data_IF_916297011485
#
_entry.id   IF_916297011485
#
_cell.length_a   1.000
_cell.length_b   1.000
_cell.length_c   1.000
_cell.angle_alpha   90.00
_cell.angle_beta   90.00
_cell.angle_gamma   90.00
#
_symmetry.space_group_name_H-M   'P 1'
#
loop_
_entity.id
_entity.type
_entity.pdbx_description
1 polymer ?
#
# COMPACT_ATOMS: atom_id res chain seq x y z
N UNK A 1 2.57 1.71 17.53
CA UNK A 1 3.89 0.83 16.85
C UNK A 1 3.86 -0.41 17.96
N UNK A 2 4.50 -1.63 17.35
CA UNK A 2 4.78 -2.54 18.10
C UNK A 2 6.15 -3.15 17.13
N UNK A 3 7.22 -3.63 18.05
CA UNK A 3 8.58 -4.32 17.67
C UNK A 3 7.73 -6.23 17.19
N UNK A 4 6.95 -6.55 17.77
CA UNK A 4 6.58 -7.48 17.30
C UNK A 4 6.29 -7.72 16.31
N UNK A 5 6.87 -8.80 15.34
CA UNK A 5 6.16 -9.18 13.81
C UNK A 5 5.32 -10.51 13.70
N UNK A 6 4.58 -10.72 14.49
CA UNK A 6 4.17 -11.96 14.59
C UNK A 6 2.31 -11.38 14.29
N UNK A 7 1.73 -12.72 13.97
CA UNK A 7 0.25 -12.77 13.60
C UNK A 7 -0.42 -12.28 14.81
N UNK A 8 -0.03 -12.27 15.84
CA UNK A 8 -0.37 -11.59 17.35
C UNK A 8 -0.26 -10.24 16.99
N UNK A 9 1.32 -10.21 16.92
CA UNK A 9 1.65 -8.16 17.08
C UNK A 9 0.89 -8.01 15.67
N UNK A 10 0.42 -8.17 14.82
CA UNK A 10 -0.56 -7.47 13.74
C UNK A 10 -1.79 -7.16 14.12
N UNK A 11 -2.55 -8.10 14.74
CA UNK A 11 -3.71 -8.16 15.79
C UNK A 11 -3.88 -7.06 16.68
N UNK A 12 -2.53 -7.53 17.72
CA UNK A 12 -2.85 -6.43 18.56
C UNK A 12 -2.64 -4.85 18.32
N UNK A 13 -1.89 -4.52 17.33
CA UNK A 13 -1.66 -3.74 16.60
C UNK A 13 -2.72 -2.90 15.65
N UNK A 14 -3.62 -3.72 15.54
CA UNK A 14 -5.19 -3.14 14.75
C UNK A 14 -5.78 -2.76 15.45
N UNK A 15 -6.03 -3.69 16.87
CA UNK A 15 -7.02 -3.57 18.05
C UNK A 15 -6.72 -2.04 18.83
N UNK A 16 -5.52 -1.73 19.00
CA UNK A 16 -4.81 -0.50 19.32
C UNK A 16 -4.89 0.28 18.78
N UNK A 17 -5.77 0.44 17.49
CA UNK A 17 -6.43 1.57 16.92
C UNK A 17 -7.59 1.97 17.45
N UNK A 18 -8.33 1.26 18.11
CA UNK A 18 -9.52 1.18 18.78
C UNK A 18 -10.31 1.37 17.84
N UNK A 19 -10.51 1.46 16.32
CA UNK A 19 -11.66 1.22 15.14
C UNK A 19 -11.93 -0.49 14.98
N UNK A 20 -13.07 -0.53 14.96
CA UNK A 20 -13.93 -1.92 14.82
C UNK A 20 -14.36 -1.87 13.26
N UNK A 21 -13.71 -3.00 12.59
CA UNK A 21 -14.05 -3.20 10.98
C UNK A 21 -15.42 -3.72 11.23
N UNK A 22 -16.17 -2.90 10.42
CA UNK A 22 -17.75 -3.23 9.89
C UNK A 22 -18.30 -3.78 8.89
N UNK A 23 -19.23 -4.42 8.52
CA UNK A 23 -20.07 -4.88 6.98
C UNK A 23 -19.05 -5.75 6.36
N UNK A 24 -18.64 -5.46 5.39
CA UNK A 24 -18.25 -6.35 4.31
C UNK A 24 -16.68 -5.73 4.44
N UNK A 25 -15.82 -6.06 4.88
CA UNK A 25 -14.46 -5.64 5.00
C UNK A 25 -13.02 -6.31 3.98
N UNK A 26 -12.70 -5.13 3.37
CA UNK A 26 -11.36 -5.45 1.92
C UNK A 26 -9.96 -5.70 2.91
N UNK A 27 -9.05 -6.36 3.05
CA UNK A 27 -7.87 -6.20 3.65
C UNK A 27 -7.00 -6.15 2.35
N UNK A 28 -6.50 -4.99 2.07
CA UNK A 28 -5.71 -4.09 0.85
C UNK A 28 -4.69 -5.27 0.96
N UNK A 29 -3.97 -5.53 0.37
CA UNK A 29 -2.60 -6.03 0.50
C UNK A 29 -1.40 -5.97 -1.10
N UNK A 30 -0.25 -6.61 -1.29
CA UNK A 30 0.04 -6.87 -2.63
C UNK A 30 0.53 -8.28 -2.49
N UNK A 31 0.15 -9.43 -3.12
CA UNK A 31 0.54 -10.84 -3.30
C UNK A 31 1.80 -10.74 -3.74
N UNK A 32 2.51 -10.03 -4.22
CA UNK A 32 3.68 -10.00 -5.03
C UNK A 32 3.58 -10.41 -6.21
N UNK A 33 4.92 -10.29 -6.79
CA UNK A 33 5.27 -10.95 -8.39
C UNK A 33 6.16 -12.50 -8.51
N UNK A 34 6.12 -12.98 -7.82
CA UNK A 34 7.00 -14.00 -7.86
C UNK A 34 6.63 -14.72 -6.09
N UNK A 35 7.30 -15.86 -5.62
CA UNK A 35 7.36 -16.10 -4.38
C UNK A 35 8.59 -15.68 -3.80
N UNK A 36 9.44 -14.96 -4.56
CA UNK A 36 10.97 -14.86 -4.39
C UNK A 36 10.77 -13.39 -4.27
N UNK A 37 9.34 -12.33 -4.37
CA UNK A 37 9.51 -11.14 -3.71
C UNK A 37 9.12 -11.18 -2.07
N UNK A 38 9.83 -9.72 -1.85
CA UNK A 38 9.27 -9.84 -0.01
C UNK A 38 7.83 -9.51 0.15
N UNK A 39 6.41 -9.62 -0.31
CA UNK A 39 5.79 -9.57 0.01
C UNK A 39 4.84 -9.87 1.44
N UNK A 40 4.59 -9.47 2.14
CA UNK A 40 3.57 -10.16 3.35
C UNK A 40 3.22 -11.66 2.94
N UNK A 41 3.81 -12.39 3.91
CA UNK A 41 3.05 -14.07 3.95
C UNK A 41 1.58 -14.43 4.28
N UNK A 42 1.29 -14.91 4.09
CA UNK A 42 -0.28 -15.42 4.26
C UNK A 42 -0.11 -15.67 5.82
N UNK A 43 0.79 -16.19 6.33
CA UNK A 43 1.19 -16.73 7.45
C UNK A 43 1.11 -16.01 8.87
N UNK A 44 1.83 -14.88 8.14
CA UNK A 44 1.87 -13.30 9.00
C UNK A 44 0.55 -12.36 9.35
N UNK A 45 -0.33 -12.41 8.27
CA UNK A 45 -1.64 -11.85 8.44
C UNK A 45 -3.17 -12.56 8.34
N UNK A 46 -2.62 -13.69 8.88
CA UNK A 46 -3.69 -15.00 8.56
C UNK A 46 -4.90 -14.27 9.65
N UNK A 47 -4.25 -14.54 10.72
CA UNK A 47 -5.08 -14.29 12.81
C UNK A 47 -6.03 -12.52 12.06
N UNK A 48 -5.18 -11.49 11.46
CA UNK A 48 -6.02 -10.42 11.49
C UNK A 48 -6.80 -10.59 10.16
N UNK A 49 -6.75 -11.29 9.44
CA UNK A 49 -7.68 -11.39 8.36
C UNK A 49 -8.94 -12.31 8.75
N UNK A 50 -8.66 -13.68 9.19
CA UNK A 50 -9.39 -14.19 10.10
C UNK A 50 -10.80 -13.66 11.40
N UNK A 51 -9.64 -12.64 11.80
CA UNK A 51 -10.37 -12.09 13.20
C UNK A 51 -11.23 -10.62 12.46
N UNK A 52 -11.16 -10.11 11.29
CA UNK A 52 -12.24 -9.26 10.68
C UNK A 52 -13.09 -10.03 9.97
N UNK A 53 -12.87 -11.27 9.32
CA UNK A 53 -14.23 -12.30 8.29
C UNK A 53 -13.76 -11.09 7.17
N UNK A 54 -11.96 -10.74 6.62
CA UNK A 54 -11.66 -9.80 5.97
C UNK A 54 -11.76 -10.47 4.59
N UNK A 55 -12.10 -10.16 3.37
CA UNK A 55 -11.83 -10.67 2.46
C UNK A 55 -10.44 -10.08 1.67
N UNK A 56 -9.21 -10.40 1.26
CA UNK A 56 -8.00 -9.99 0.77
C UNK A 56 -8.49 -9.19 -1.22
N UNK A 57 -8.09 -8.27 -0.81
CA UNK A 57 -8.34 -7.30 -2.09
C UNK A 57 -7.37 -7.17 -2.91
N UNK A 58 -6.68 -7.27 -4.31
CA UNK A 58 -5.92 -6.36 -4.85
C UNK A 58 -6.10 -6.38 -6.53
N UNK A 59 -5.41 -5.55 -7.54
CA UNK A 59 -6.37 -5.55 -8.89
C UNK A 59 -5.14 -6.08 -9.28
N UNK A 60 -5.13 -5.85 -10.72
CA UNK A 60 -4.68 -6.21 -11.59
C UNK A 60 -3.57 -5.67 -11.80
N UNK A 61 -1.88 -5.71 -12.25
CA UNK A 61 -1.02 -4.70 -12.77
C UNK A 61 -1.25 -4.41 -14.01
N UNK A 62 -0.23 -3.46 -14.29
CA UNK A 62 -0.49 -2.60 -15.91
C UNK A 62 0.44 -2.91 -16.48
N UNK A 63 1.65 -3.95 -16.13
CA UNK A 63 2.78 -3.97 -16.58
C UNK A 63 2.78 -5.85 -17.01
N UNK A 64 3.40 -6.68 -17.86
CA UNK A 64 3.73 -7.86 -18.35
C UNK A 64 3.87 -8.72 -17.03
N UNK A 65 3.24 -9.05 -16.32
CA UNK A 65 3.94 -10.12 -15.59
C UNK A 65 2.82 -11.02 -15.02
N UNK A 66 3.13 -11.97 -13.94
CA UNK A 66 2.36 -12.50 -12.97
C UNK A 66 0.96 -12.44 -12.55
N UNK A 67 1.05 -10.95 -12.96
CA UNK A 67 -0.66 -10.36 -12.09
C UNK A 67 -0.93 -9.17 -13.26
N UNK A 68 -0.58 -9.47 -14.50
CA UNK A 68 -0.95 -9.13 -15.96
C UNK A 68 -2.09 -8.62 -16.02
N UNK A 69 -3.00 -10.01 -15.90
CA UNK A 69 -4.42 -9.83 -16.05
C UNK A 69 -4.83 -11.06 -15.02
N UNK A 70 -6.32 -11.24 -15.21
CA UNK A 70 -6.78 -11.97 -13.94
C UNK A 70 -6.41 -13.43 -13.91
N UNK A 71 -6.60 -14.33 -14.90
CA UNK A 71 -5.94 -15.48 -15.21
C UNK A 71 -4.77 -15.70 -14.55
N UNK A 72 -3.82 -14.90 -14.53
CA UNK A 72 -2.27 -15.35 -14.22
C UNK A 72 -2.32 -15.10 -13.02
N UNK A 73 -3.40 -13.78 -12.20
CA UNK A 73 -3.42 -13.04 -11.19
C UNK A 73 -3.88 -14.31 -10.08
N UNK A 74 -4.90 -14.97 -10.30
CA UNK A 74 -5.53 -15.77 -10.00
C UNK A 74 -4.60 -17.57 -9.61
N UNK A 75 -4.10 -17.66 -10.34
CA UNK A 75 -2.82 -18.74 -10.47
C UNK A 75 -1.62 -18.01 -9.25
N UNK A 76 -1.17 -16.67 -9.63
CA UNK A 76 -0.37 -16.19 -8.87
C UNK A 76 -0.66 -16.05 -6.85
N UNK A 77 -1.90 -15.86 -7.26
CA UNK A 77 -2.82 -16.32 -5.70
C UNK A 77 -2.54 -17.39 -4.71
N UNK A 78 -2.92 -18.57 -5.82
CA UNK A 78 -2.82 -19.62 -5.60
C UNK A 78 -1.56 -20.04 -4.71
N UNK A 79 -0.86 -20.16 -5.64
CA UNK A 79 0.87 -20.40 -5.75
C UNK A 79 1.42 -19.85 -4.39
N UNK A 80 0.93 -18.89 -3.93
CA UNK A 80 1.48 -18.16 -2.54
C UNK A 80 0.61 -18.59 -1.30
N UNK A 81 -0.33 -18.97 -1.50
CA UNK A 81 -1.18 -19.72 -0.31
C UNK A 81 -1.97 -18.45 0.03
N UNK A 82 -2.31 -17.73 -0.57
CA UNK A 82 -3.33 -16.29 -0.04
C UNK A 82 -4.81 -17.52 -0.04
N UNK A 83 -5.35 -18.36 -0.93
CA UNK A 83 -6.28 -18.78 -0.73
C UNK A 83 -6.95 -19.98 0.20
N UNK A 84 -5.58 -20.50 0.89
CA UNK A 84 -5.44 -21.37 1.76
C UNK A 84 -6.16 -19.88 3.61
N UNK A 85 -5.86 -19.09 3.25
CA UNK A 85 -6.64 -17.96 4.80
C UNK A 85 -7.57 -17.29 4.61
N UNK A 86 -8.29 -17.33 3.29
CA UNK A 86 -9.54 -15.89 3.06
C UNK A 86 -9.76 -15.83 1.36
N UNK A 87 -10.47 -15.47 0.97
CA UNK A 87 -11.39 -15.70 -0.13
C UNK A 87 -10.16 -14.39 -0.65
N UNK A 88 -10.13 -14.46 -2.59
CA UNK A 88 -9.33 -13.02 -2.41
C UNK A 88 -9.44 -12.21 -3.68
N UNK A 89 -10.02 -11.22 -4.05
CA UNK A 89 -10.86 -10.54 -4.91
C UNK A 89 -10.07 -9.47 -5.70
N UNK A 90 -10.01 -9.41 -6.91
CA UNK A 90 -9.44 -8.91 -8.01
C UNK A 90 -10.08 -7.91 -8.30
N UNK A 91 -10.31 -7.16 -8.09
CA UNK A 91 -10.95 -5.78 -7.33
C UNK A 91 -11.64 -5.09 -9.08
N UNK A 92 -11.04 -5.54 -10.26
CA UNK A 92 -11.08 -4.52 -11.38
C UNK A 92 -11.06 -6.02 -12.24
N UNK A 93 -11.12 -7.14 -12.01
CA UNK A 93 -11.23 -8.61 -12.82
C UNK A 93 -13.18 -8.15 -13.80
N UNK A 94 -13.89 -7.65 -13.36
CA UNK A 94 -15.35 -7.55 -13.67
C UNK A 94 -15.42 -5.69 -14.60
N UNK A 95 -14.36 -4.86 -14.42
CA UNK A 95 -14.33 -3.95 -14.60
C UNK A 95 -14.31 -2.56 -13.87
N UNK A 96 -14.45 -1.53 -14.34
CA UNK A 96 -13.94 -0.33 -13.16
C UNK A 96 -14.45 0.92 -12.82
N UNK A 97 -14.59 1.70 -12.15
CA UNK A 97 -15.44 2.81 -11.74
C UNK A 97 -14.28 3.92 -11.18
N UNK A 98 -14.94 5.25 -11.43
CA UNK A 98 -14.80 6.55 -11.03
C UNK A 98 -14.36 6.83 -9.88
N UNK A 99 -14.08 7.46 -9.03
CA UNK A 99 -13.90 8.25 -8.30
C UNK A 99 -13.60 9.34 -8.05
N UNK A 100 -14.73 10.78 -7.56
CA UNK A 100 -14.05 12.06 -7.50
C UNK A 100 -12.49 12.40 -7.39
N UNK A 101 -12.05 12.84 -7.99
CA UNK A 101 -10.68 13.87 -7.08
C UNK A 101 -10.99 15.06 -6.43
N UNK A 102 -10.26 15.61 -5.24
CA UNK A 102 -10.67 16.73 -4.93
C UNK A 102 -9.53 17.93 -5.34
N UNK A 103 -8.43 17.60 -5.91
CA UNK A 103 -7.17 17.93 -6.62
C UNK A 103 -7.38 17.43 -7.84
N UNK A 104 -7.52 18.40 -8.32
CA UNK A 104 -7.51 17.90 -10.05
C UNK A 104 -6.78 18.81 -10.44
N UNK A 105 -5.02 18.69 -10.05
CA UNK A 105 -3.86 19.61 -11.35
C UNK A 105 -3.25 18.55 -12.03
N UNK A 106 -3.55 17.32 -11.83
CA UNK A 106 -3.03 16.14 -12.38
C UNK A 106 -4.51 15.12 -12.93
N UNK A 107 -5.18 14.63 -12.62
CA UNK A 107 -5.90 14.00 -12.53
C UNK A 107 -7.51 14.13 -12.45
N UNK A 108 -8.36 14.23 -13.24
CA UNK A 108 -9.36 14.67 -13.05
C UNK A 108 -10.65 13.63 -12.23
N UNK A 109 -10.26 12.31 -12.03
CA UNK A 109 -10.95 11.19 -11.03
C UNK A 109 -10.19 10.49 -10.94
N UNK A 110 -10.33 9.69 -10.61
CA UNK A 110 -9.29 8.14 -10.17
C UNK A 110 -10.31 6.76 -10.60
N UNK A 111 -9.56 5.81 -11.45
CA UNK A 111 -10.04 4.77 -12.09
C UNK A 111 -9.51 3.83 -10.96
N UNK A 112 -10.21 2.92 -10.19
CA UNK A 112 -10.28 2.32 -9.64
C UNK A 112 -11.25 0.76 -9.77
N UNK A 113 -10.57 -0.44 -9.01
CA UNK A 113 -11.28 -1.69 -9.26
C UNK A 113 -13.05 -1.79 -9.18
N UNK A 114 -14.02 -1.91 -10.06
CA UNK A 114 -15.56 -1.55 -10.04
C UNK A 114 -15.75 -2.30 -8.46
N UNK A 115 -15.28 -3.84 -8.28
CA UNK A 115 -15.80 -4.38 -6.91
C UNK A 115 -14.74 -3.62 -5.84
N UNK A 116 -14.23 -2.76 -5.46
CA UNK A 116 -14.37 -1.73 -4.23
C UNK A 116 -15.49 -0.87 -3.85
N UNK A 117 -16.53 -0.62 -4.71
CA UNK A 117 -18.10 -0.87 -4.03
C UNK A 117 -18.42 -1.57 -3.19
N UNK A 118 -18.30 -3.27 -3.42
CA UNK A 118 -18.67 -3.96 -2.28
C UNK A 118 -18.33 -4.22 -1.34
N UNK A 119 -17.39 -3.07 -0.46
CA UNK A 119 -16.68 -2.96 0.74
C UNK A 119 -17.50 -1.98 1.48
N UNK A 120 -17.37 -1.80 2.35
CA UNK A 120 -17.95 -0.99 4.08
C UNK A 120 -16.47 -0.33 4.28
N UNK A 121 -15.56 -1.28 4.93
CA UNK A 121 -14.55 -1.18 5.76
C UNK A 121 -13.27 -1.37 4.92
N UNK A 122 -12.07 -0.55 5.03
CA UNK A 122 -10.43 -1.29 4.60
C UNK A 122 -9.46 -0.88 5.39
N UNK A 123 -9.57 -2.39 5.56
CA UNK A 123 -7.59 -2.46 6.12
C UNK A 123 -7.24 -2.18 5.16
N UNK A 124 -6.26 -1.46 5.03
CA UNK A 124 -5.03 -0.81 4.00
C UNK A 124 -3.78 -1.74 4.69
N UNK A 125 -3.14 -2.99 4.60
CA UNK A 125 -2.57 -3.64 4.71
C UNK A 125 -1.40 -3.32 4.09
N UNK A 126 -0.40 -2.61 4.04
CA UNK A 126 0.84 -2.26 3.37
C UNK A 126 1.86 -3.01 3.88
N UNK A 127 2.69 -3.43 2.96
CA UNK A 127 4.30 -3.69 3.31
C UNK A 127 5.54 -2.68 2.81
N UNK A 128 6.25 -1.71 4.31
CA UNK A 128 6.62 -1.10 4.03
C UNK A 128 8.07 -0.99 3.07
N UNK A 129 8.64 -0.65 1.72
CA UNK A 129 9.75 -1.20 0.93
C UNK A 129 10.23 0.23 0.06
N UNK A 130 11.36 0.16 -0.64
CA UNK A 130 11.88 0.86 -1.59
C UNK A 130 10.84 0.86 -2.90
N UNK A 131 10.93 1.23 -3.85
CA UNK A 131 9.87 0.94 -5.08
C UNK A 131 10.87 2.30 -6.27
N UNK A 132 10.59 1.36 -7.16
CA UNK A 132 11.63 1.72 -8.37
C UNK A 132 11.36 3.12 -8.90
N UNK A 133 10.03 3.39 -9.23
CA UNK A 133 9.85 4.72 -9.22
C UNK A 133 9.29 5.67 -8.71
N UNK A 134 8.38 5.31 -7.26
CA UNK A 134 7.66 6.52 -6.08
C UNK A 134 8.94 6.70 -4.91
N UNK A 135 10.36 5.71 -4.96
CA UNK A 135 10.86 5.87 -4.22
C UNK A 135 10.89 4.97 -3.17
N UNK A 136 9.84 4.85 -2.61
CA UNK A 136 8.76 4.18 -1.14
C UNK A 136 7.73 3.52 -1.83
N UNK A 137 7.43 2.00 -1.17
CA UNK A 137 5.69 1.69 -0.75
C UNK A 137 5.15 1.40 -0.17
N UNK A 138 4.24 2.29 1.10
CA UNK A 138 3.44 2.31 1.99
C UNK A 138 2.23 2.12 2.05
N UNK A 139 1.51 2.58 3.02
CA UNK A 139 -0.09 2.80 2.79
C UNK A 139 -0.76 3.77 1.52
N UNK A 140 -0.13 4.88 1.48
CA UNK A 140 -0.22 6.10 0.36
C UNK A 140 0.11 5.12 -1.04
N UNK A 141 1.01 4.60 -1.04
CA UNK A 141 1.04 3.99 -2.22
C UNK A 141 -0.34 2.51 -2.39
N UNK A 142 -0.35 1.91 -1.52
CA UNK A 142 -1.04 0.91 -1.68
C UNK A 142 -2.60 1.00 -1.92
N UNK A 143 -3.00 1.67 -1.59
CA UNK A 143 -4.20 2.63 -1.72
C UNK A 143 -4.40 3.66 -2.95
N UNK A 144 -3.62 4.06 -3.80
CA UNK A 144 -3.20 4.52 -4.84
C UNK A 144 -3.07 3.56 -5.57
N UNK A 145 -2.07 3.34 -6.21
CA UNK A 145 -1.53 2.45 -7.69
C UNK A 145 -2.01 0.94 -7.21
N UNK A 146 -2.28 0.59 -5.55
CA UNK A 146 -2.75 -0.69 -5.87
C UNK A 146 -4.42 -1.29 -5.66
N UNK A 147 -4.73 -0.21 -5.67
CA UNK A 147 -6.79 0.20 -5.51
C UNK A 147 -6.97 0.51 -7.04
N UNK A 148 -5.89 1.26 -8.00
CA UNK A 148 -6.18 1.47 -8.69
C UNK A 148 -6.41 0.27 -9.92
N UNK A 149 -7.89 0.33 -10.74
CA UNK A 149 -7.31 -0.54 -12.37
C UNK A 149 -6.04 -0.76 -13.16
N UNK A 150 -6.32 -1.23 -14.15
CA UNK A 150 -5.18 -1.24 -15.20
C UNK A 150 -5.33 -0.14 -15.67
N UNK A 151 -6.37 0.61 -15.99
CA UNK A 151 -6.25 1.43 -16.89
C UNK A 151 -6.14 3.21 -15.47
N UNK A 152 -6.70 2.89 -14.40
CA UNK A 152 -5.82 3.91 -13.38
C UNK A 152 -4.92 4.04 -12.83
N UNK A 153 -4.07 2.78 -13.19
CA UNK A 153 -2.20 2.71 -13.07
C UNK A 153 -1.71 3.58 -13.81
N UNK A 154 -2.17 3.27 -15.17
CA UNK A 154 -1.48 3.96 -16.56
C UNK A 154 -1.69 5.64 -16.15
N UNK A 155 -3.00 5.76 -15.80
CA UNK A 155 -3.37 6.93 -16.02
C UNK A 155 -2.80 7.78 -14.52
N UNK A 156 -2.86 7.29 -13.79
CA UNK A 156 -1.72 8.04 -12.16
C UNK A 156 0.04 8.19 -12.51
N UNK A 157 0.25 7.19 -13.57
CA UNK A 157 2.10 7.20 -13.54
C UNK A 157 2.03 8.27 -14.81
N UNK A 158 1.23 8.09 -15.40
CA UNK A 158 1.11 9.90 -16.61
C UNK A 158 0.57 10.91 -16.53
N UNK A 159 0.42 11.03 -14.98
CA UNK A 159 0.06 12.04 -14.61
C UNK A 159 -1.96 12.74 -15.42
N UNK A 160 -2.35 11.81 -15.54
CA UNK A 160 -3.59 12.37 -16.40
C UNK A 160 -3.46 11.92 -17.73
N UNK A 161 -2.45 11.30 -18.55
CA UNK A 161 -2.13 11.76 -20.16
C UNK A 161 -2.48 10.75 -20.40
N UNK A 162 -2.65 9.18 -19.99
CA UNK A 162 -2.78 8.39 -21.00
C UNK A 162 -3.33 7.36 -19.88
N UNK A 163 -4.64 6.40 -20.02
CA UNK A 163 -5.20 5.23 -19.58
C UNK A 163 -4.87 3.70 -20.51
N UNK A 164 -3.98 3.93 -21.26
CA UNK A 164 -4.13 2.77 -22.46
C UNK A 164 -2.53 2.76 -22.52
N UNK A 165 -1.73 3.40 -22.48
CA UNK A 165 -0.01 3.63 -22.99
C UNK A 165 0.35 3.91 -21.40
N UNK A 166 2.10 3.32 -21.29
CA UNK A 166 2.73 3.38 -20.65
C UNK A 166 3.48 5.01 -20.99
N UNK A 167 3.07 6.14 -20.33
CA UNK A 167 3.65 7.42 -20.32
C UNK A 167 4.05 7.75 -18.98
N UNK A 168 5.91 7.92 -19.01
CA UNK A 168 6.04 8.72 -17.92
C UNK A 168 6.08 9.58 -16.90
N UNK A 169 5.30 10.16 -16.43
CA UNK A 169 5.14 11.91 -16.60
C UNK A 169 7.06 12.12 -15.82
N UNK A 170 6.55 13.19 -15.48
CA UNK A 170 8.18 14.34 -14.74
C UNK A 170 7.97 13.25 -13.54
N UNK A 171 8.76 13.22 -12.53
CA UNK A 171 8.67 12.44 -11.02
C UNK A 171 7.85 13.03 -10.17
N UNK A 172 7.85 14.41 -9.89
CA UNK A 172 6.71 15.04 -8.65
C UNK A 172 5.48 14.97 -9.22
N UNK A 173 5.41 15.26 -10.47
CA UNK A 173 3.55 14.85 -11.12
C UNK A 173 3.22 13.87 -10.94
N UNK A 174 3.84 12.65 -10.99
CA UNK A 174 3.49 11.46 -10.75
C UNK A 174 3.46 10.85 -9.60
N UNK A 175 4.16 11.49 -8.13
CA UNK A 175 3.91 11.67 -6.89
C UNK A 175 2.95 12.52 -6.32
N UNK A 176 2.62 13.23 -6.99
CA UNK A 176 1.10 14.42 -6.43
C UNK A 176 -0.15 13.43 -6.92
N UNK A 177 -0.13 13.02 -8.26
CA UNK A 177 -1.08 12.05 -8.89
C UNK A 177 -1.18 11.29 -7.81
N UNK A 178 -0.39 10.27 -7.59
CA UNK A 178 -0.38 9.28 -6.56
C UNK A 178 -1.42 9.51 -4.92
N UNK A 179 -0.60 11.24 -4.69
CA UNK A 179 -1.29 11.33 -3.41
C UNK A 179 -2.74 11.52 -3.59
N UNK A 180 -2.94 12.45 -4.66
CA UNK A 180 -4.41 12.59 -5.29
C UNK A 180 -5.37 11.35 -5.43
N UNK A 181 -5.05 10.45 -5.71
CA UNK A 181 -5.56 9.17 -6.00
C UNK A 181 -5.95 8.46 -4.57
N UNK A 182 -4.70 8.67 -3.94
CA UNK A 182 -5.10 8.23 -2.72
C UNK A 182 -5.78 8.85 -1.59
N UNK A 183 -5.88 10.02 -1.84
CA UNK A 183 -7.22 10.81 -1.23
C UNK A 183 -8.20 10.56 -1.91
N UNK A 184 -8.71 10.31 -3.02
CA UNK A 184 -9.73 9.75 -3.41
C UNK A 184 -10.40 8.68 -2.81
N UNK A 185 -9.94 7.77 -2.88
CA UNK A 185 -9.65 6.78 -2.25
C UNK A 185 -10.48 6.36 -1.10
N UNK A 186 -9.62 7.48 -0.07
CA UNK A 186 -9.58 7.95 1.56
C UNK A 186 -10.65 8.39 2.11
N UNK A 187 -11.39 9.13 0.78
CA UNK A 187 -12.50 10.20 0.77
C UNK A 187 -13.82 9.12 0.83
N UNK A 188 -13.80 8.45 -0.30
CA UNK A 188 -14.82 7.35 -0.60
C UNK A 188 -15.52 6.42 0.68
N UNK A 189 -13.64 5.95 1.79
CA UNK A 189 -13.98 5.21 2.30
C UNK A 189 -14.26 6.33 3.55
N UNK A 190 -14.65 7.49 3.47
CA UNK A 190 -14.88 8.19 4.62
C UNK A 190 -16.22 8.71 4.72
N UNK A 191 -17.04 8.33 3.83
CA UNK A 191 -18.78 8.40 3.43
C UNK A 191 -19.45 7.82 4.61
N UNK A 192 -20.58 8.11 5.02
CA UNK A 192 -21.51 7.22 5.82
C UNK A 192 -21.25 5.83 5.85
N UNK A 193 -21.11 5.35 6.75
CA UNK A 193 -21.00 3.77 6.60
C UNK A 193 -20.16 3.19 6.27
N UNK A 194 -19.23 4.04 6.04
CA UNK A 194 -17.88 2.97 5.78
C UNK A 194 -16.54 3.76 6.23
N UNK A 195 -15.46 2.89 6.27
CA UNK A 195 -14.13 3.49 7.34
C UNK A 195 -13.05 2.57 7.04
N UNK A 196 -11.88 3.21 6.71
CA UNK A 196 -10.70 2.77 6.24
C UNK A 196 -9.61 3.12 7.62
N UNK A 197 -9.10 2.38 7.72
CA UNK A 197 -7.55 2.13 8.75
C UNK A 197 -6.36 1.90 8.03
N UNK A 198 -5.31 1.85 8.47
CA UNK A 198 -4.10 1.68 7.67
C UNK A 198 -2.78 1.33 8.67
N UNK A 199 -2.43 0.12 8.07
CA UNK A 199 -1.22 -0.71 8.99
C UNK A 199 -0.06 -0.71 7.73
N UNK A 200 1.38 -0.89 8.14
CA UNK A 200 2.57 -0.35 7.35
C UNK A 200 3.34 -1.66 8.23
N UNK A 201 3.66 -2.74 7.75
CA UNK A 201 4.71 -3.58 7.76
C UNK A 201 5.98 -3.42 7.47
N UNK A 202 6.68 -3.25 8.45
CA UNK A 202 8.60 -3.24 8.67
C UNK A 202 8.91 -4.14 8.27
N UNK A 203 9.07 -5.15 7.56
CA UNK A 203 9.55 -6.37 7.97
C UNK A 203 10.25 -6.50 6.33
N UNK A 204 11.75 -7.57 6.30
CA UNK A 204 12.13 -7.68 5.11
C UNK A 204 11.91 -6.61 3.88
N UNK A 205 12.54 -5.26 4.29
CA UNK A 205 12.57 -3.82 3.66
C UNK A 205 13.81 -3.98 2.73
N UNK A 206 13.50 -4.52 1.29
CA UNK A 206 14.11 -4.07 -0.07
C UNK A 206 13.85 -2.77 -0.22
N UNK A 207 15.07 -2.08 -1.44
CA UNK A 207 14.72 -0.88 -2.06
C UNK A 207 14.11 -1.31 -3.44
N UNK A 208 13.29 -2.61 -3.58
CA UNK A 208 13.06 -3.37 -4.51
C UNK A 208 11.35 -3.65 -3.88
N UNK A 209 10.31 -3.08 -4.71
CA UNK A 209 9.05 -3.34 -4.47
C UNK A 209 8.65 -4.53 -4.73
N UNK A 210 7.62 -5.76 -4.18
CA UNK A 210 6.85 -6.29 -4.03
C UNK A 210 6.46 -6.87 -5.69
N UNK A 211 6.53 -6.10 -6.44
CA UNK A 211 6.09 -6.22 -7.69
C UNK A 211 7.60 -6.22 -8.34
N UNK A 212 8.43 -6.39 -8.28
CA UNK A 212 9.73 -7.18 -8.39
C UNK A 212 10.04 -8.46 -8.16
N UNK A 213 10.43 -9.23 -9.55
CA UNK A 213 9.75 -10.90 -9.12
C UNK A 213 11.74 -11.11 -8.56
N UNK A 214 12.24 -10.72 -8.91
CA UNK A 214 13.71 -10.54 -8.01
C UNK A 214 14.34 -9.61 -7.61
N UNK A 215 13.43 -9.53 -6.51
CA UNK A 215 13.99 -7.64 -5.65
C UNK A 215 15.64 -8.17 -5.41
N UNK A 216 16.19 -7.43 -4.61
CA UNK A 216 17.45 -6.94 -4.19
C UNK A 216 17.47 -7.15 -2.61
N UNK A 217 18.42 -8.43 -2.32
CA UNK A 217 17.95 -8.76 -0.64
C UNK A 217 17.71 -7.70 0.17
N UNK A 218 17.17 -7.41 1.39
CA UNK A 218 16.55 -6.65 2.14
C UNK A 218 18.61 -6.02 3.04
N UNK A 219 18.50 -4.97 3.57
CA UNK A 219 20.00 -4.88 4.05
C UNK A 219 19.50 -4.12 5.31
N UNK A 220 18.50 -3.41 5.11
CA UNK A 220 18.06 -2.88 6.72
C UNK A 220 17.17 -4.06 7.26
N UNK A 221 17.64 -3.83 8.93
CA UNK A 221 16.44 -5.19 9.52
C UNK A 221 15.61 -4.40 9.78
N UNK A 222 14.53 -5.65 10.49
CA UNK A 222 13.35 -5.34 10.58
C UNK A 222 12.90 -4.27 11.89
N UNK A 223 12.30 -3.51 11.35
CA UNK A 223 11.42 -2.25 12.14
C UNK A 223 10.56 -3.05 13.47
N UNK A 224 9.41 -3.07 12.74
CA UNK A 224 8.01 -3.54 13.58
C UNK A 224 7.02 -3.36 12.58
N UNK A 225 5.78 -3.24 13.14
CA UNK A 225 4.56 -2.98 12.87
C UNK A 225 3.93 -1.75 13.11
N UNK A 226 3.70 0.02 12.39
CA UNK A 226 2.68 0.66 12.95
C UNK A 226 1.65 1.18 11.76
N UNK A 227 0.16 1.61 13.32
CA UNK A 227 -1.00 1.43 12.74
C UNK A 227 -1.35 3.23 12.92
N UNK A 228 -2.23 3.51 11.99
CA UNK A 228 -3.18 5.05 12.05
C UNK A 228 -4.35 4.93 11.29
N UNK A 229 -4.98 5.59 11.80
CA UNK A 229 -6.34 6.58 10.94
C UNK A 229 -5.88 7.52 10.18
N UNK A 230 -4.67 7.93 10.24
CA UNK A 230 -4.48 9.00 9.39
C UNK A 230 -3.08 8.37 8.52
N UNK A 231 -3.02 8.14 7.11
CA UNK A 231 -1.97 7.46 5.88
C UNK A 231 -1.07 8.19 5.85
N UNK A 232 -0.92 9.81 5.74
CA UNK A 232 0.00 10.51 6.32
C UNK A 232 0.63 10.54 7.37
N UNK A 233 0.79 10.34 8.56
CA UNK A 233 1.19 10.37 9.52
C UNK A 233 2.22 9.04 9.53
N UNK A 234 1.35 8.06 9.30
CA UNK A 234 1.58 6.77 8.82
C UNK A 234 2.93 6.53 8.34
N UNK A 235 2.81 6.67 6.77
CA UNK A 235 4.17 6.74 5.75
C UNK A 235 4.65 7.95 6.33
N UNK A 236 5.07 8.95 6.90
CA UNK A 236 6.13 9.96 7.38
C UNK A 236 6.82 9.37 8.76
N UNK A 237 5.88 8.76 9.76
CA UNK A 237 6.54 7.93 10.68
C UNK A 237 7.41 6.78 10.07
N UNK A 238 6.62 5.88 9.13
CA UNK A 238 7.96 4.79 8.63
C UNK A 238 8.65 5.04 7.93
N UNK A 239 8.81 6.66 6.95
CA UNK A 239 10.42 7.05 6.29
C UNK A 239 10.87 7.63 7.72
N UNK A 240 10.63 8.39 8.58
CA UNK A 240 11.62 8.61 9.65
C UNK A 240 12.36 7.67 10.00
N UNK A 241 11.60 6.55 10.58
CA UNK A 241 12.26 5.24 11.02
C UNK A 241 13.43 5.12 10.26
N UNK A 242 13.65 5.23 8.81
CA UNK A 242 14.07 4.62 8.18
C UNK A 242 15.47 5.75 7.77
N UNK A 243 15.26 6.85 7.78
CA UNK A 243 16.09 8.27 7.54
C UNK A 243 16.96 8.74 8.59
N UNK A 244 16.50 8.12 10.49
CA UNK A 244 17.28 7.94 11.30
C UNK A 244 17.54 6.83 12.04
N UNK A 245 17.56 5.61 11.07
CA UNK A 245 18.02 3.96 11.59
C UNK A 245 19.72 4.52 11.36
N UNK A 246 20.42 4.38 12.42
CA UNK A 246 21.91 4.06 12.96
C UNK A 246 22.01 2.17 12.34
N UNK A 247 23.04 2.79 10.91
CA UNK A 247 23.26 1.73 10.42
C UNK A 247 24.43 0.73 10.75
N UNK A 248 24.36 -0.78 11.07
CA UNK A 248 25.47 -1.43 11.93
C UNK A 248 26.28 -2.58 11.28
N UNK A 249 27.06 -3.50 11.23
CA UNK A 249 27.18 -4.74 10.42
C UNK A 249 26.06 -5.67 10.48
N UNK A 250 25.76 -5.76 8.85
CA UNK A 250 24.95 -6.39 8.20
C UNK A 250 23.32 -5.52 8.56
N UNK A 251 23.31 -4.36 8.68
CA UNK A 251 21.90 -3.80 9.07
C UNK A 251 22.15 -2.38 8.29
N UNK A 252 21.75 -2.20 7.26
CA UNK A 252 22.24 -0.75 6.72
C UNK A 252 21.20 -0.34 5.89
N UNK A 253 20.57 0.67 6.18
CA UNK A 253 19.64 1.98 5.63
C UNK A 253 19.89 1.85 4.56
N UNK A 254 20.96 2.90 4.24
CA UNK A 254 21.50 3.65 3.30
C UNK A 254 20.87 3.39 1.73
N UNK A 255 20.89 2.04 1.15
CA UNK A 255 20.41 1.95 0.28
C UNK A 255 19.19 2.46 0.00
N UNK A 256 17.91 2.06 0.72
CA UNK A 256 16.79 2.54 1.01
C UNK A 256 16.77 3.78 0.95
N UNK A 257 17.55 4.37 1.23
CA UNK A 257 17.51 5.92 1.83
C UNK A 257 17.74 7.05 0.36
N UNK A 258 19.10 5.95 -0.15
CA UNK A 258 19.42 6.62 -1.73
C UNK A 258 18.46 6.63 -2.39
N UNK A 259 17.19 5.30 -2.37
CA UNK A 259 16.07 5.19 -3.47
C UNK A 259 15.46 5.55 -3.41
N UNK A 260 14.69 6.11 -1.61
CA UNK A 260 13.81 7.17 -1.22
C UNK A 260 14.47 8.59 -1.98
N UNK A 261 15.41 9.14 -1.55
CA UNK A 261 15.97 10.39 -2.24
C UNK A 261 16.03 10.62 -3.73
N UNK A 262 17.04 9.52 -4.48
CA UNK A 262 16.86 9.66 -5.46
C UNK A 262 16.00 9.94 -6.74
N UNK A 263 14.51 9.21 -6.16
CA UNK A 263 13.03 8.82 -6.21
C UNK A 263 12.37 10.02 -5.96
N UNK A 264 12.67 11.20 -4.65
CA UNK A 264 12.32 12.34 -4.27
C UNK A 264 11.30 11.70 -3.42
N UNK A 265 11.43 10.70 -3.42
CA UNK A 265 9.97 10.34 -2.64
C UNK A 265 9.19 10.54 -1.34
N UNK A 266 9.79 11.47 -0.83
CA UNK A 266 9.09 11.89 0.39
C UNK A 266 8.65 12.94 -0.11
N UNK A 267 7.97 13.60 -1.42
CA UNK A 267 7.25 14.69 -2.03
C UNK A 267 5.76 14.06 -1.88
N UNK A 268 5.67 12.25 -2.19
CA UNK A 268 4.27 12.23 -2.02
C UNK A 268 3.68 12.19 -0.93
N UNK A 269 4.30 12.20 0.34
CA UNK A 269 4.07 12.39 2.09
C UNK A 269 3.36 14.16 2.20
N UNK A 270 4.86 14.40 1.59
CA UNK A 270 4.45 16.30 1.54
C UNK A 270 3.35 16.74 0.47
N UNK A 271 3.45 16.64 -0.23
CA UNK A 271 2.11 16.97 -1.44
C UNK A 271 0.75 16.35 -0.80
N UNK A 272 0.61 15.03 -0.25
CA UNK A 272 -0.52 14.01 0.46
C UNK A 272 -1.03 15.14 1.77
N UNK A 273 0.06 15.55 2.79
CA UNK A 273 -0.52 16.76 3.52
C UNK A 273 -1.05 18.44 2.96
N UNK A 274 -0.06 18.54 2.27
CA UNK A 274 -0.38 19.63 1.32
C UNK A 274 -1.99 20.07 0.50
N UNK A 275 -2.66 18.56 -0.30
CA UNK A 275 -3.92 18.96 -0.75
C UNK A 275 -4.74 18.25 1.07
N UNK A 276 -4.83 18.24 2.31
CA UNK A 276 -5.14 18.00 2.81
C UNK A 276 -6.10 16.61 3.28
N UNK A 277 -5.14 15.27 2.78
CA UNK A 277 -5.33 14.09 2.71
C UNK A 277 -5.17 13.86 4.51
N UNK A 278 -4.25 14.21 5.18
CA UNK A 278 -3.52 14.18 6.38
C UNK A 278 -2.81 14.79 7.67
N UNK A 279 -2.08 14.49 7.80
CA UNK A 279 -0.79 15.60 8.34
C UNK A 279 0.32 14.62 8.62
N UNK A 280 1.95 15.08 8.35
CA UNK A 280 3.04 14.45 8.89
C UNK A 280 3.52 14.72 10.48
N UNK A 281 2.41 15.24 11.14
CA UNK A 281 2.38 15.55 12.44
C UNK A 281 2.17 14.00 13.07
N UNK A 282 3.28 13.54 14.16
CA UNK A 282 2.31 12.33 14.91
C UNK A 282 2.76 12.08 16.20
N UNK A 283 3.07 11.12 16.54
CA UNK A 283 3.69 10.92 18.10
C UNK A 283 3.19 9.49 17.76
N UNK A 284 4.56 8.43 18.16
CA UNK A 284 4.40 6.96 18.37
C UNK A 284 4.08 6.57 19.50
N UNK A 285 2.97 5.98 20.01
CA UNK A 285 2.75 5.08 21.17
C UNK A 285 2.90 3.47 20.97
N UNK A 286 4.47 3.36 21.77
CA UNK A 286 4.63 1.83 22.01
C UNK A 286 3.37 1.07 22.65
N UNK A 287 3.45 -0.12 21.96
CA UNK A 287 2.71 -0.61 22.25
C UNK A 287 2.97 -2.55 23.24
N UNK A 288 4.07 -2.60 23.06
CA UNK A 288 5.12 -2.98 23.47
C UNK A 288 5.13 -3.27 24.78
N UNK A 289 5.47 -4.34 25.74
CA UNK A 289 5.74 -4.12 27.38
C UNK A 289 6.90 -3.63 27.57
#
# INVERSE_FOLDING_TARGET
>A
MTTDISPEGLVRIYEALGVEAQGRVAVKISTGESSKSNHLRPELIKNLVQKVNGTLVECNTAYGGNRGNTEKHRKAIAERGYNDIATVDIMDEEGEMQLPVKDTKHLQYDIVGSHLQNYDFMINLAHFKGHAMGGFGGVLKNQSIGVASTAGKLYIHSAGKSQTHWTIANQDAFLESMAAAAQAVHDYFKQEGKDIVYINVMNNMSVDCDCDGHPAAPRIKDIGILASTDPVALDQACLDLVFNHVSSQGDDAKPLQDRINKKHGTHTVEYAEQIGLGTRKYTVVSIDE
#
